data_IF_628915536905
#
_entry.id   IF_628915536905
#
_cell.length_a   1.000
_cell.length_b   1.000
_cell.length_c   1.000
_cell.angle_alpha   90.00
_cell.angle_beta   90.00
_cell.angle_gamma   90.00
#
_symmetry.space_group_name_H-M   'P 1'
#
loop_
_entity.id
_entity.type
_entity.pdbx_description
1 polymer ?
#
# COMPACT_ATOMS: atom_id res chain seq x y z
N UNK A 1 -58.98 -15.38 -42.40
CA UNK A 1 -58.30 -14.04 -40.87
C UNK A 1 -57.34 -14.81 -40.35
N UNK A 2 -56.14 -14.15 -40.16
CA UNK A 2 -54.62 -14.36 -39.72
C UNK A 2 -54.66 -13.65 -38.51
N UNK A 3 -54.72 -14.39 -37.24
CA UNK A 3 -54.75 -14.25 -35.69
C UNK A 3 -53.11 -13.75 -36.08
N UNK A 4 -52.35 -12.87 -35.31
CA UNK A 4 -50.89 -12.11 -35.37
C UNK A 4 -50.62 -12.50 -33.65
N UNK A 5 -50.05 -13.13 -33.43
CA UNK A 5 -49.48 -13.73 -32.02
C UNK A 5 -48.06 -12.57 -31.85
N UNK A 6 -48.32 -11.69 -31.02
CA UNK A 6 -47.16 -10.72 -30.72
C UNK A 6 -46.37 -11.32 -29.30
N UNK A 7 -45.51 -12.03 -29.55
CA UNK A 7 -44.20 -12.49 -28.68
C UNK A 7 -43.90 -10.89 -27.99
N UNK A 8 -43.72 -10.22 -27.05
CA UNK A 8 -43.25 -9.70 -26.34
C UNK A 8 -41.99 -10.06 -26.11
N UNK A 9 -40.79 -9.96 -25.95
CA UNK A 9 -39.24 -10.34 -25.69
C UNK A 9 -38.85 -9.66 -24.67
N UNK A 10 -39.20 -10.05 -23.38
CA UNK A 10 -38.63 -9.47 -21.94
C UNK A 10 -37.21 -9.16 -22.34
N UNK A 11 -36.52 -8.00 -22.52
CA UNK A 11 -35.39 -7.52 -22.04
C UNK A 11 -34.73 -7.73 -20.70
N UNK A 12 -34.12 -9.12 -20.47
CA UNK A 12 -33.50 -9.05 -19.08
C UNK A 12 -32.39 -7.54 -19.19
N UNK A 13 -32.22 -6.68 -18.71
CA UNK A 13 -31.68 -5.32 -18.37
C UNK A 13 -30.83 -6.47 -16.99
N UNK A 14 -29.77 -6.88 -17.78
CA UNK A 14 -28.65 -7.11 -16.79
C UNK A 14 -27.66 -5.59 -16.14
N UNK A 15 -28.64 -5.26 -15.05
CA UNK A 15 -27.94 -3.98 -14.76
C UNK A 15 -26.74 -5.25 -13.65
N UNK A 16 -25.76 -5.32 -14.17
CA UNK A 16 -24.45 -5.92 -13.14
C UNK A 16 -24.21 -4.25 -12.75
N UNK A 17 -24.47 -4.43 -11.75
CA UNK A 17 -24.77 -2.95 -10.44
C UNK A 17 -22.68 -2.84 -10.62
N UNK A 18 -22.10 -2.39 -11.53
CA UNK A 18 -20.93 -2.25 -10.86
C UNK A 18 -20.31 -1.13 -10.42
N UNK A 19 -20.37 -1.61 -9.15
CA UNK A 19 -20.05 -1.07 -7.52
C UNK A 19 -18.56 -1.36 -7.91
N UNK A 20 -18.11 0.54 -8.52
CA UNK A 20 -16.50 0.39 -8.75
C UNK A 20 -16.16 -0.51 -7.50
N UNK A 21 -15.64 -1.67 -7.38
CA UNK A 21 -14.67 -2.05 -6.45
C UNK A 21 -13.43 -0.83 -5.80
N UNK A 22 -14.03 -0.39 -4.36
CA UNK A 22 -12.92 0.92 -4.35
C UNK A 22 -11.51 0.82 -3.94
N UNK A 23 -11.17 -0.79 -3.74
CA UNK A 23 -10.14 -1.26 -3.61
C UNK A 23 -10.37 -2.59 -4.60
N UNK A 24 -9.25 -2.71 -5.67
CA UNK A 24 -9.14 -4.16 -6.16
C UNK A 24 -8.10 -4.98 -6.19
N UNK A 25 -8.22 -6.12 -6.16
CA UNK A 25 -6.82 -7.32 -6.03
C UNK A 25 -6.46 -7.15 -7.71
N UNK A 26 -4.99 -6.68 -8.00
CA UNK A 26 -4.13 -7.33 -9.04
C UNK A 26 -3.73 -8.23 -9.16
N UNK A 27 -3.19 -8.82 -10.33
CA UNK A 27 -2.29 -9.88 -10.45
C UNK A 27 -1.32 -9.03 -11.33
N UNK A 28 0.36 -9.76 -10.31
CA UNK A 28 1.50 -8.74 -10.55
C UNK A 28 1.90 -9.89 -11.97
N UNK A 29 1.78 -9.34 -13.00
CA UNK A 29 2.04 -10.15 -14.17
C UNK A 29 3.31 -10.18 -14.58
N UNK A 30 3.86 -9.41 -14.74
CA UNK A 30 5.70 -9.19 -14.90
C UNK A 30 6.36 -10.11 -13.98
N UNK A 31 7.14 -11.05 -14.22
CA UNK A 31 7.90 -11.97 -13.80
C UNK A 31 9.14 -10.98 -13.16
N UNK A 32 9.67 -9.92 -13.60
CA UNK A 32 10.63 -9.46 -13.16
C UNK A 32 10.29 -8.26 -11.89
N UNK A 33 8.96 -7.75 -12.00
CA UNK A 33 8.09 -7.13 -10.65
C UNK A 33 8.23 -8.07 -9.28
N UNK A 34 7.68 -9.53 -9.75
CA UNK A 34 7.09 -10.72 -8.97
C UNK A 34 8.75 -10.31 -8.30
N UNK A 35 9.95 -10.88 -9.13
CA UNK A 35 10.86 -11.42 -8.37
C UNK A 35 11.53 -10.29 -7.75
N UNK A 36 11.30 -8.72 -7.76
CA UNK A 36 12.31 -7.94 -7.35
C UNK A 36 11.09 -7.75 -5.83
N UNK A 37 10.12 -7.60 -5.92
CA UNK A 37 9.10 -7.85 -4.43
C UNK A 37 10.04 -9.44 -3.98
N UNK A 38 9.07 -10.84 -4.25
CA UNK A 38 10.05 -11.57 -4.00
C UNK A 38 11.43 -11.75 -2.75
N UNK A 39 12.60 -10.90 -3.66
CA UNK A 39 13.77 -10.59 -2.75
C UNK A 39 13.30 -9.42 -2.13
N UNK A 40 12.74 -8.45 -2.33
CA UNK A 40 12.87 -8.08 -1.04
C UNK A 40 11.92 -8.19 0.47
N UNK A 41 10.87 -9.15 0.36
CA UNK A 41 10.14 -9.95 1.18
C UNK A 41 11.08 -10.91 1.74
N UNK A 42 11.93 -11.62 1.09
CA UNK A 42 12.85 -12.75 1.60
C UNK A 42 13.99 -11.84 2.34
N UNK A 43 14.78 -10.35 1.78
CA UNK A 43 15.55 -9.61 2.95
C UNK A 43 14.35 -9.13 4.00
N UNK A 44 13.42 -8.78 4.30
CA UNK A 44 12.73 -8.42 4.78
C UNK A 44 12.68 -9.44 6.52
N UNK A 45 12.33 -10.54 5.73
CA UNK A 45 12.07 -12.18 6.57
C UNK A 45 13.49 -12.12 7.59
N UNK A 46 14.73 -12.07 6.27
CA UNK A 46 15.76 -12.32 6.78
C UNK A 46 16.24 -11.40 7.89
N UNK A 47 16.20 -10.05 7.87
CA UNK A 47 16.74 -8.91 8.53
C UNK A 47 15.97 -8.38 9.51
N UNK A 48 14.77 -9.65 9.68
CA UNK A 48 13.57 -8.99 10.92
C UNK A 48 12.65 -7.87 11.02
N UNK A 49 12.64 -7.53 9.80
CA UNK A 49 11.32 -6.63 9.67
C UNK A 49 10.23 -6.57 9.69
N UNK A 50 9.58 -7.94 9.32
CA UNK A 50 8.57 -8.52 9.79
C UNK A 50 8.64 -9.35 11.18
N UNK A 51 7.63 -8.62 12.19
CA UNK A 51 7.80 -8.93 13.78
C UNK A 51 6.81 -9.38 14.41
N UNK A 52 6.89 -10.75 14.27
CA UNK A 52 5.57 -11.35 15.17
C UNK A 52 4.69 -12.09 14.20
N UNK A 53 5.07 -12.63 12.41
CA UNK A 53 4.10 -13.11 11.88
C UNK A 53 3.31 -11.39 11.34
N UNK A 54 3.64 -10.63 11.11
CA UNK A 54 3.33 -9.45 10.75
C UNK A 54 4.18 -8.71 9.94
N UNK A 55 3.06 -7.57 8.87
CA UNK A 55 3.55 -7.46 7.80
C UNK A 55 2.88 -6.83 6.67
N UNK A 56 3.32 -6.06 5.78
CA UNK A 56 2.31 -6.37 4.37
C UNK A 56 3.64 -5.57 3.75
N UNK A 57 4.31 -5.78 2.32
CA UNK A 57 4.65 -4.62 1.64
C UNK A 57 4.01 -3.82 0.53
N UNK A 58 4.40 -2.60 1.00
CA UNK A 58 4.00 -1.44 0.04
C UNK A 58 4.93 -1.22 -0.96
N UNK A 59 4.36 -0.89 -1.98
CA UNK A 59 4.71 -0.61 -3.49
C UNK A 59 4.12 0.71 -3.89
N UNK A 60 4.87 1.92 -3.68
CA UNK A 60 4.79 3.28 -4.32
C UNK A 60 5.31 3.45 -5.27
N UNK A 61 4.22 3.64 -6.70
CA UNK A 61 4.86 3.76 -8.38
C UNK A 61 4.88 5.15 -8.49
N UNK A 62 5.94 5.64 -9.06
CA UNK A 62 5.75 7.38 -9.51
C UNK A 62 6.56 7.11 -10.98
N UNK A 63 6.79 8.41 -11.76
CA UNK A 63 7.98 8.91 -12.63
C UNK A 63 8.70 9.51 -12.01
N UNK A 64 9.94 8.99 -12.29
CA UNK A 64 11.39 9.75 -11.85
C UNK A 64 11.57 10.68 -12.89
N UNK A 65 12.34 11.46 -12.23
CA UNK A 65 13.21 13.23 -13.32
C UNK A 65 13.57 12.25 -14.48
N UNK A 66 13.67 11.11 -14.64
CA UNK A 66 14.51 11.02 -16.27
C UNK A 66 12.91 10.41 -16.98
N UNK A 67 11.81 10.35 -16.22
CA UNK A 67 10.68 10.37 -17.10
C UNK A 67 10.19 9.09 -16.98
N UNK A 68 11.00 8.13 -16.39
CA UNK A 68 10.87 6.39 -16.12
C UNK A 68 10.16 5.94 -14.86
N UNK A 69 9.43 4.59 -14.72
CA UNK A 69 9.10 4.41 -13.96
C UNK A 69 9.62 4.09 -12.60
N UNK A 70 8.98 4.50 -11.47
CA UNK A 70 9.99 4.09 -10.56
C UNK A 70 9.28 3.42 -8.98
N UNK A 71 9.93 2.74 -8.48
CA UNK A 71 9.24 2.13 -7.08
C UNK A 71 9.48 2.87 -6.10
N UNK A 72 9.25 3.26 -5.25
CA UNK A 72 9.81 2.92 -3.23
C UNK A 72 8.94 1.59 -2.84
N UNK A 73 9.89 0.54 -2.44
CA UNK A 73 9.43 -0.86 -1.63
C UNK A 73 9.63 -0.33 -0.33
N UNK A 74 8.21 -0.75 0.46
CA UNK A 74 8.47 -1.24 2.24
C UNK A 74 7.77 -2.14 2.79
N UNK A 75 8.72 -2.33 3.46
CA UNK A 75 8.12 -3.18 4.74
C UNK A 75 7.40 -2.35 5.65
N UNK A 76 5.85 -2.47 5.98
CA UNK A 76 4.96 -2.23 6.72
C UNK A 76 4.35 -2.88 8.01
N UNK A 77 4.39 -2.22 9.28
CA UNK A 77 4.21 -3.81 10.51
C UNK A 77 2.45 -2.62 11.33
N UNK A 78 2.37 -1.37 10.47
CA UNK A 78 0.93 -0.71 10.94
C UNK A 78 -0.26 -0.49 10.02
N UNK A 79 -1.65 -0.31 10.78
CA UNK A 79 -2.43 -0.12 9.90
C UNK A 79 -2.93 1.19 9.29
N UNK A 80 -1.47 1.92 8.97
CA UNK A 80 -1.60 3.62 8.54
C UNK A 80 -2.24 3.57 7.34
N UNK A 81 -2.60 2.13 6.58
CA UNK A 81 -3.41 2.16 5.52
C UNK A 81 -4.93 2.80 5.47
N UNK A 82 -5.66 2.80 7.03
CA UNK A 82 -6.89 3.17 7.15
C UNK A 82 -6.84 5.23 7.48
N UNK A 83 -5.35 5.53 7.34
CA UNK A 83 -5.59 6.92 7.04
C UNK A 83 -5.25 6.93 5.49
N UNK A 84 -4.89 6.69 5.13
CA UNK A 84 -5.11 6.86 2.97
C UNK A 84 -4.92 4.98 2.58
N UNK A 85 -5.95 4.43 2.40
CA UNK A 85 -6.14 3.17 1.69
C UNK A 85 -5.55 3.12 0.21
N UNK A 86 -4.85 1.98 -0.18
CA UNK A 86 -4.71 2.13 -1.49
C UNK A 86 -6.00 2.09 -2.36
N UNK A 87 -6.13 2.29 -3.79
CA UNK A 87 -6.74 1.37 -4.39
C UNK A 87 -6.54 0.31 -5.04
N UNK A 88 -4.92 -0.41 -4.92
CA UNK A 88 -4.52 -1.56 -5.48
C UNK A 88 -4.08 -2.53 -4.07
N UNK A 89 -4.07 -3.70 -4.51
CA UNK A 89 -3.75 -4.94 -3.72
C UNK A 89 -3.54 -5.74 -4.38
N UNK A 90 -2.58 -6.85 -3.96
CA UNK A 90 -1.69 -8.36 -4.70
C UNK A 90 -1.47 -9.60 -4.29
N UNK A 91 -1.53 -10.25 -4.11
CA UNK A 91 -0.79 -11.64 -3.23
C UNK A 91 0.09 -11.90 -4.12
N UNK A 92 1.24 -12.01 -3.33
CA UNK A 92 2.66 -13.01 -3.66
C UNK A 92 2.76 -13.94 -3.04
N UNK A 93 2.46 -15.80 -3.21
CA UNK A 93 2.10 -16.36 -2.17
C UNK A 93 1.51 -15.88 -0.85
N UNK A 94 2.24 -15.87 0.14
CA UNK A 94 1.56 -15.31 1.47
C UNK A 94 1.15 -14.11 1.98
N UNK A 95 2.10 -13.13 0.86
CA UNK A 95 2.23 -11.94 1.17
C UNK A 95 1.34 -11.24 0.50
N UNK A 96 1.46 -10.13 0.93
CA UNK A 96 0.16 -8.92 0.71
C UNK A 96 0.84 -7.45 0.23
N UNK A 97 0.86 -7.26 -0.95
CA UNK A 97 1.18 -6.13 -1.28
C UNK A 97 -0.16 -4.97 -1.79
N UNK A 98 0.51 -3.84 -0.91
CA UNK A 98 -0.27 -2.60 -0.84
C UNK A 98 0.05 -1.68 -2.07
N UNK A 99 -0.60 -1.17 -3.07
CA UNK A 99 -0.15 -0.56 -4.20
C UNK A 99 -0.45 0.73 -4.15
N UNK A 100 0.26 1.82 -4.22
CA UNK A 100 -0.26 3.13 -3.68
C UNK A 100 0.87 4.25 -5.23
N UNK A 101 0.15 5.13 -5.96
CA UNK A 101 0.74 6.12 -6.79
C UNK A 101 1.02 7.48 -6.35
N UNK A 102 2.22 8.13 -6.75
CA UNK A 102 2.63 9.13 -6.23
C UNK A 102 3.25 9.92 -7.44
N UNK A 103 3.38 11.13 -7.19
CA UNK A 103 4.25 12.11 -8.18
C UNK A 103 5.33 12.41 -7.96
N UNK A 104 5.95 11.38 -7.00
CA UNK A 104 7.74 11.64 -6.53
C UNK A 104 7.68 10.71 -5.89
N UNK A 105 9.13 10.51 -5.20
CA UNK A 105 9.66 9.71 -4.63
C UNK A 105 9.34 10.10 -2.89
N UNK A 106 8.79 11.31 -2.41
CA UNK A 106 8.28 11.61 -1.09
C UNK A 106 6.75 11.91 -1.08
N UNK A 107 5.84 11.84 -2.40
CA UNK A 107 5.03 11.95 -2.38
C UNK A 107 4.08 10.49 -2.49
N UNK A 108 2.72 10.81 -1.68
CA UNK A 108 1.66 9.36 -1.75
C UNK A 108 0.48 10.29 -2.30
N UNK A 109 -0.40 9.82 -3.39
CA UNK A 109 -1.72 10.38 -3.31
C UNK A 109 -2.41 10.07 -2.65
N UNK A 110 -3.37 11.06 -2.25
CA UNK A 110 -4.67 10.49 -0.94
C UNK A 110 -5.54 10.52 -1.74
N UNK A 111 -5.91 9.26 -0.93
CA UNK A 111 -7.34 8.17 -1.11
C UNK A 111 -7.75 8.69 0.06
N UNK A 112 -9.53 9.45 0.14
CA UNK A 112 -10.52 9.44 1.12
C UNK A 112 -10.79 8.41 1.83
N UNK A 113 -10.52 7.57 2.58
CA UNK A 113 -11.41 6.44 3.15
C UNK A 113 -12.50 6.41 3.06
N UNK A 114 -13.34 5.43 2.92
CA UNK A 114 -14.72 4.85 2.83
C UNK A 114 -14.77 3.80 3.70
N UNK A 115 -16.06 3.58 3.88
CA UNK A 115 -16.32 2.37 5.06
C UNK A 115 -16.20 1.08 3.90
N UNK A 116 -16.69 1.00 2.75
CA UNK A 116 -16.07 -0.38 1.54
C UNK A 116 -14.71 -0.59 1.36
N UNK A 117 -14.03 0.56 1.02
CA UNK A 117 -12.63 0.53 1.10
C UNK A 117 -11.91 -0.41 2.02
N UNK A 118 -12.11 0.34 2.74
CA UNK A 118 -11.80 -0.24 4.37
C UNK A 118 -12.05 -1.75 5.23
N UNK A 119 -13.19 -2.21 4.73
CA UNK A 119 -13.72 -3.53 5.05
C UNK A 119 -13.22 -4.18 3.73
N UNK A 120 -13.25 -4.05 2.61
CA UNK A 120 -12.27 -4.94 1.72
C UNK A 120 -10.81 -5.46 2.07
N UNK A 121 -10.25 -3.87 2.61
CA UNK A 121 -8.92 -4.08 2.77
C UNK A 121 -8.55 -4.47 3.93
N UNK A 122 -9.56 -4.76 4.69
CA UNK A 122 -9.56 -5.79 5.88
C UNK A 122 -9.83 -6.53 6.30
N UNK A 123 -10.62 -7.54 5.07
CA UNK A 123 -10.73 -8.59 4.71
C UNK A 123 -9.69 -9.40 3.65
N UNK A 124 -8.99 -8.42 3.23
CA UNK A 124 -8.13 -9.03 2.32
C UNK A 124 -6.41 -9.00 3.61
N UNK A 125 -6.08 -7.69 4.38
CA UNK A 125 -4.86 -7.81 5.37
C UNK A 125 -5.24 -8.55 6.58
N UNK A 126 -6.32 -8.51 6.75
CA UNK A 126 -6.48 -9.37 8.17
C UNK A 126 -6.09 -9.03 9.20
N UNK A 127 -5.30 -10.03 10.02
CA UNK A 127 -4.86 -9.81 11.52
C UNK A 127 -3.10 -9.32 11.19
N UNK A 128 -2.70 -9.11 10.12
CA UNK A 128 -1.06 -9.01 9.58
C UNK A 128 -0.84 -7.29 9.97
N UNK A 129 -1.01 -7.08 10.18
CA UNK A 129 -0.47 -5.51 10.68
C UNK A 129 -0.90 -5.29 12.26
N UNK A 130 -0.29 -4.35 12.71
CA UNK A 130 -0.25 -3.93 14.06
C UNK A 130 -1.59 -2.92 14.63
N UNK A 131 -2.35 -2.94 15.11
CA UNK A 131 -3.34 -1.62 15.39
C UNK A 131 -2.57 -0.90 15.67
N UNK A 132 -2.62 0.45 15.24
CA UNK A 132 -2.23 1.51 16.06
C UNK A 132 -2.91 1.88 17.46
N UNK A 133 -2.15 2.34 18.70
CA UNK A 133 -3.36 3.00 19.33
C UNK A 133 -3.76 4.38 19.23
N UNK A 134 -4.90 4.64 19.46
CA UNK A 134 -5.72 5.75 19.25
C UNK A 134 -4.93 6.88 19.62
N UNK A 135 -5.03 7.70 18.51
CA UNK A 135 -3.96 8.79 18.52
C UNK A 135 -4.16 9.90 20.24
N UNK A 136 -3.60 9.39 21.45
CA UNK A 136 -4.21 10.22 22.29
C UNK A 136 -2.44 11.31 22.79
N UNK A 137 -3.31 12.35 23.32
CA UNK A 137 -2.31 13.20 23.73
C UNK A 137 -1.01 12.67 24.12
N UNK A 138 0.26 12.28 24.13
CA UNK A 138 1.66 12.12 25.05
C UNK A 138 2.34 13.20 25.16
N UNK A 139 2.69 13.41 26.47
CA UNK A 139 3.87 14.23 26.61
C UNK A 139 5.27 13.28 26.46
N UNK A 140 6.08 14.11 25.86
CA UNK A 140 7.54 13.95 24.96
C UNK A 140 8.21 15.10 25.73
N UNK A 141 9.32 14.62 25.85
CA UNK A 141 10.72 15.21 26.59
C UNK A 141 11.03 15.72 24.85
N UNK A 142 11.61 17.25 24.89
CA UNK A 142 11.99 17.21 23.85
C UNK A 142 13.35 18.33 24.11
N UNK A 143 14.67 17.80 23.76
CA UNK A 143 15.92 18.63 23.68
C UNK A 143 16.22 19.49 23.08
N UNK A 144 16.18 20.81 23.21
CA UNK A 144 16.45 22.10 22.83
C UNK A 144 18.00 22.01 22.01
N UNK A 145 18.14 22.92 20.96
CA UNK A 145 19.31 23.04 20.90
C UNK A 145 20.67 23.38 21.65
N UNK A 146 19.77 24.54 22.90
CA UNK A 146 20.96 24.86 24.14
C UNK A 146 21.02 23.67 25.10
N UNK A 147 20.53 22.29 24.94
CA UNK A 147 20.82 21.79 25.79
C UNK A 147 19.40 21.19 26.86
N UNK A 148 18.23 22.25 26.86
CA UNK A 148 17.45 22.40 27.86
C UNK A 148 16.37 21.59 27.19
N UNK A 149 15.28 21.05 28.45
CA UNK A 149 14.50 19.86 28.09
C UNK A 149 13.33 20.83 27.89
N UNK A 150 12.32 20.36 27.43
CA UNK A 150 11.23 20.53 27.51
C UNK A 150 9.86 19.67 27.51
N UNK A 151 8.99 19.56 28.01
CA UNK A 151 7.29 19.04 28.37
C UNK A 151 7.01 19.15 26.77
N UNK A 152 6.93 18.46 25.68
CA UNK A 152 5.79 19.03 24.52
C UNK A 152 4.52 17.94 24.56
N UNK A 153 3.19 18.43 24.60
CA UNK A 153 2.32 17.17 24.12
C UNK A 153 2.57 17.37 22.68
N UNK A 154 2.41 16.32 22.41
CA UNK A 154 2.56 15.81 20.96
C UNK A 154 1.40 14.29 20.97
N UNK A 155 0.53 14.66 19.66
CA UNK A 155 -0.56 13.79 19.14
C UNK A 155 0.07 13.04 17.80
N UNK A 156 1.37 12.44 17.98
CA UNK A 156 1.75 11.52 16.99
C UNK A 156 1.99 10.20 17.50
N UNK A 157 2.20 8.94 16.31
CA UNK A 157 2.45 7.48 16.67
C UNK A 157 4.11 7.07 16.96
N UNK A 158 4.08 6.58 17.93
CA UNK A 158 5.90 5.96 17.23
C UNK A 158 5.35 4.90 16.11
N UNK A 159 5.87 5.23 15.05
CA UNK A 159 5.25 4.59 13.28
C UNK A 159 6.15 2.82 14.18
N UNK A 160 5.94 2.52 14.14
CA UNK A 160 6.56 0.39 14.79
C UNK A 160 6.79 0.62 13.05
N UNK A 161 8.29 0.08 13.24
CA UNK A 161 9.13 -0.51 11.71
C UNK A 161 9.66 1.00 11.67
N UNK A 162 11.05 1.10 10.88
CA UNK A 162 11.87 2.04 10.36
C UNK A 162 13.46 1.95 11.17
N UNK A 163 14.19 1.02 10.34
CA UNK A 163 15.13 0.78 10.58
C UNK A 163 15.80 1.45 9.01
N UNK A 164 16.68 1.93 8.89
CA UNK A 164 16.85 2.72 7.37
C UNK A 164 17.24 1.33 6.14
N UNK A 165 16.92 0.63 6.19
CA UNK A 165 17.02 -0.85 5.82
C UNK A 165 15.84 -1.44 5.12
N UNK A 166 14.42 -0.66 5.78
CA UNK A 166 12.98 -1.66 5.62
C UNK A 166 12.40 -1.17 4.37
N UNK A 167 12.83 0.08 3.34
CA UNK A 167 12.97 0.28 2.41
C UNK A 167 13.79 0.55 1.18
N UNK A 168 13.58 0.33 -0.20
CA UNK A 168 14.27 0.32 -1.53
C UNK A 168 13.59 1.03 -2.56
N UNK A 169 14.66 1.86 -2.76
CA UNK A 169 14.08 2.59 -4.06
C UNK A 169 14.31 1.90 -5.89
N UNK A 170 13.47 1.93 -6.26
CA UNK A 170 13.85 0.97 -7.77
C UNK A 170 13.44 1.77 -8.91
N UNK A 171 14.49 1.58 -9.83
CA UNK A 171 14.12 2.92 -11.30
C UNK A 171 14.09 1.24 -12.04
N UNK A 172 13.16 1.58 -12.92
CA UNK A 172 13.22 0.53 -14.16
C UNK A 172 13.94 1.76 -15.44
N UNK A 173 14.65 1.26 -15.95
CA UNK A 173 15.56 1.89 -16.84
C UNK A 173 14.33 1.72 -18.48
N UNK A 174 14.98 2.18 -19.41
CA UNK A 174 14.10 2.41 -20.59
C UNK A 174 14.90 1.25 -21.36
N UNK A 175 16.17 0.48 -20.95
CA UNK A 175 16.63 -0.45 -22.06
C UNK A 175 16.20 -2.07 -21.38
N UNK A 176 15.47 -1.51 -19.95
CA UNK A 176 14.40 -2.86 -19.20
C UNK A 176 15.94 -3.20 -18.57
N UNK A 177 17.03 -2.85 -17.90
CA UNK A 177 17.68 -2.62 -16.75
C UNK A 177 16.89 -2.09 -15.38
N UNK A 178 17.11 -2.78 -14.00
CA UNK A 178 16.63 -2.34 -12.91
C UNK A 178 17.79 -1.86 -12.25
N UNK A 179 17.53 -0.50 -11.86
CA UNK A 179 18.46 -0.39 -10.62
C UNK A 179 17.95 -0.20 -9.18
N UNK A 180 18.38 -0.61 -8.10
CA UNK A 180 18.24 -0.92 -6.99
C UNK A 180 19.03 0.34 -5.86
N UNK A 181 17.92 0.74 -5.77
CA UNK A 181 18.89 2.05 -4.60
C UNK A 181 18.45 1.56 -3.35
N UNK A 182 19.75 2.19 -2.07
CA UNK A 182 19.40 1.55 -0.85
C UNK A 182 18.76 3.39 -0.67
N UNK A 183 17.28 3.03 0.41
CA UNK A 183 16.50 3.96 0.96
C UNK A 183 17.62 4.56 2.49
N UNK A 184 18.27 5.96 1.77
CA UNK A 184 18.66 6.86 2.77
C UNK A 184 17.81 6.64 4.43
#
# INVERSE_FOLDING_TARGET
MKTLTITIAFSFFNIISLLAQQCHQINITNPKEQQIILDFIHECIRDHHFIGDKGVVTVKRFINEDKQPAWVIRAELDDKYRDNPPKEWALLGEDIILFYDGKSQFDIEKTAPTPDMLKCLEEAIGDRLYIRPLKTQRWIEMVKQDGSKEQVKVNRGRIIGGGPNNSKIIHFDADGKVRILKSV
#
